data_IF_610987078434
#
_entry.id   IF_610987078434
#
_cell.length_a   1.000
_cell.length_b   1.000
_cell.length_c   1.000
_cell.angle_alpha   90.00
_cell.angle_beta   90.00
_cell.angle_gamma   90.00
#
_symmetry.space_group_name_H-M   'P 1'
#
loop_
_entity.id
_entity.type
_entity.pdbx_description
1 polymer ?
#
# COMPACT_ATOMS: atom_id res chain seq x y z
N UNK A 1 -41.79 -28.16 3.12
CA UNK A 1 -40.45 -29.22 2.93
C UNK A 1 -39.84 -29.71 2.40
N UNK A 2 -38.66 -28.90 3.09
CA UNK A 2 -37.17 -29.41 2.81
C UNK A 2 -36.21 -29.20 3.75
N UNK A 3 -35.29 -29.94 3.94
CA UNK A 3 -35.10 -31.19 5.23
C UNK A 3 -33.76 -30.16 6.22
N UNK A 4 -33.69 -29.93 6.95
CA UNK A 4 -32.74 -29.57 8.26
C UNK A 4 -31.60 -30.38 8.65
N UNK A 5 -30.10 -30.00 8.27
CA UNK A 5 -29.37 -30.73 8.11
C UNK A 5 -28.71 -30.72 10.04
N UNK A 6 -29.16 -31.88 10.64
CA UNK A 6 -28.55 -32.24 11.80
C UNK A 6 -26.88 -32.83 11.15
N UNK A 7 -25.83 -31.89 11.67
CA UNK A 7 -24.45 -32.57 11.42
C UNK A 7 -23.72 -31.70 12.63
N UNK A 8 -23.56 -32.67 13.92
CA UNK A 8 -23.14 -32.37 14.92
C UNK A 8 -21.61 -31.32 14.67
N UNK A 9 -21.87 -30.13 15.40
CA UNK A 9 -20.02 -29.20 14.65
C UNK A 9 -19.49 -29.49 15.99
N UNK A 10 -18.62 -30.72 15.13
CA UNK A 10 -16.95 -30.74 15.32
C UNK A 10 -16.13 -29.72 15.39
N UNK A 11 -16.52 -28.06 16.13
CA UNK A 11 -15.79 -27.15 16.44
C UNK A 11 -14.61 -27.33 17.85
N UNK A 12 -13.88 -28.15 17.53
CA UNK A 12 -12.57 -28.73 17.64
C UNK A 12 -12.71 -27.99 19.35
N UNK A 13 -12.58 -28.61 19.88
CA UNK A 13 -12.03 -28.46 21.74
C UNK A 13 -10.98 -28.11 21.68
N UNK A 14 -9.83 -28.28 21.08
CA UNK A 14 -8.73 -27.60 20.59
C UNK A 14 -8.61 -26.37 20.48
N UNK A 15 -9.49 -25.43 19.23
CA UNK A 15 -9.49 -24.56 19.01
C UNK A 15 -9.70 -23.70 20.05
N UNK A 16 -10.62 -23.98 21.12
CA UNK A 16 -11.06 -23.37 22.48
C UNK A 16 -10.06 -23.28 23.29
N UNK A 17 -9.02 -24.80 23.49
CA UNK A 17 -8.09 -24.71 24.09
C UNK A 17 -7.09 -23.84 23.56
N UNK A 18 -6.38 -23.96 22.73
CA UNK A 18 -5.43 -22.54 21.77
C UNK A 18 -5.86 -21.51 22.71
N UNK A 19 -7.03 -21.28 22.46
CA UNK A 19 -7.59 -19.81 22.67
C UNK A 19 -7.53 -19.53 24.20
N UNK A 20 -7.67 -20.13 25.08
CA UNK A 20 -7.65 -20.60 26.41
C UNK A 20 -5.73 -20.29 26.77
N UNK A 21 -5.06 -20.88 26.31
CA UNK A 21 -3.51 -20.86 26.73
C UNK A 21 -3.13 -19.70 26.23
N UNK A 22 -3.52 -19.19 25.21
CA UNK A 22 -2.88 -17.70 25.01
C UNK A 22 -3.34 -16.63 26.21
N UNK A 23 -4.81 -17.17 26.23
CA UNK A 23 -5.31 -15.95 27.66
C UNK A 23 -4.18 -16.15 28.63
N UNK A 24 -3.91 -17.16 29.41
CA UNK A 24 -3.56 -17.56 30.56
C UNK A 24 -2.25 -16.59 30.94
N UNK A 25 -1.69 -16.09 30.22
CA UNK A 25 -0.05 -15.77 30.62
C UNK A 25 -0.11 -14.76 31.81
N UNK A 26 0.06 -15.45 32.60
CA UNK A 26 0.05 -15.12 34.15
C UNK A 26 1.25 -14.58 34.42
N UNK A 27 1.40 -13.57 34.23
CA UNK A 27 3.26 -12.75 34.59
C UNK A 27 3.30 -13.29 35.98
N UNK A 28 4.15 -14.13 36.66
CA UNK A 28 4.69 -13.96 37.46
C UNK A 28 6.55 -13.37 37.78
N UNK A 29 6.31 -12.25 37.98
CA UNK A 29 7.55 -11.61 38.25
C UNK A 29 7.51 -11.75 39.60
N UNK A 30 9.34 -12.65 40.02
CA UNK A 30 9.62 -13.48 40.65
C UNK A 30 11.11 -13.23 41.00
N UNK A 31 11.13 -12.49 42.06
CA UNK A 31 12.67 -11.76 42.86
C UNK A 31 13.04 -12.36 43.68
N UNK A 32 14.18 -13.75 43.49
CA UNK A 32 15.27 -14.36 44.53
C UNK A 32 16.32 -14.85 44.26
N UNK A 33 17.38 -13.89 44.43
CA UNK A 33 18.72 -14.70 45.24
C UNK A 33 19.56 -16.18 44.57
N UNK A 34 20.43 -15.98 44.32
CA UNK A 34 21.28 -16.86 44.20
C UNK A 34 21.95 -17.52 45.45
N UNK A 35 22.67 -18.98 45.28
CA UNK A 35 24.04 -18.78 44.49
C UNK A 35 24.56 -20.36 44.17
N UNK A 36 25.57 -20.13 43.91
CA UNK A 36 27.01 -21.33 43.17
C UNK A 36 26.55 -22.66 42.58
N UNK A 37 27.06 -23.10 41.31
CA UNK A 37 27.90 -23.50 41.24
C UNK A 37 27.94 -24.47 39.58
N UNK A 38 29.63 -24.15 38.84
CA UNK A 38 30.26 -25.30 38.55
C UNK A 38 30.20 -25.37 36.55
N UNK A 39 30.82 -25.60 36.18
CA UNK A 39 30.86 -24.93 34.68
C UNK A 39 30.26 -26.14 33.96
N UNK A 40 29.90 -25.83 32.75
CA UNK A 40 30.21 -26.82 31.56
C UNK A 40 30.48 -25.86 29.86
N UNK A 41 31.07 -26.04 29.10
CA UNK A 41 30.84 -24.94 27.97
C UNK A 41 30.37 -26.06 26.71
N UNK A 42 29.16 -26.24 26.20
CA UNK A 42 28.91 -26.52 24.77
C UNK A 42 28.15 -25.52 24.24
N UNK A 43 28.43 -25.42 22.54
CA UNK A 43 27.95 -24.28 21.76
C UNK A 43 26.61 -24.55 21.44
N UNK A 44 25.62 -23.81 21.55
CA UNK A 44 23.79 -23.62 21.20
C UNK A 44 23.67 -22.57 21.01
N UNK A 45 23.08 -22.40 19.71
CA UNK A 45 22.51 -20.92 18.72
C UNK A 45 21.60 -19.99 19.49
N UNK A 46 21.98 -18.84 20.00
CA UNK A 46 21.28 -17.87 20.18
C UNK A 46 19.77 -17.52 19.84
N UNK A 47 18.94 -17.67 20.95
CA UNK A 47 17.50 -17.97 20.88
C UNK A 47 17.52 -16.29 20.36
N UNK A 48 17.31 -16.12 19.13
CA UNK A 48 16.63 -15.02 18.49
C UNK A 48 15.10 -14.80 18.52
N UNK A 49 14.51 -13.85 19.31
CA UNK A 49 13.19 -13.23 19.35
C UNK A 49 12.37 -13.82 18.26
N UNK A 50 11.63 -14.58 18.44
CA UNK A 50 10.45 -14.44 16.99
C UNK A 50 9.50 -14.44 17.44
N UNK A 51 9.18 -13.38 17.26
CA UNK A 51 7.64 -13.00 16.74
C UNK A 51 7.17 -11.41 16.60
N UNK A 52 7.72 -11.07 15.24
CA UNK A 52 7.01 -9.84 14.92
C UNK A 52 6.97 -10.06 13.06
N UNK A 53 7.09 -11.23 12.58
CA UNK A 53 7.78 -11.70 11.04
C UNK A 53 6.45 -12.09 10.56
N UNK A 54 5.25 -11.62 10.55
CA UNK A 54 4.41 -12.44 9.73
C UNK A 54 3.50 -11.25 8.74
N UNK A 55 4.06 -10.07 9.05
CA UNK A 55 3.92 -8.80 7.79
C UNK A 55 4.88 -8.63 7.25
N UNK A 56 6.04 -9.62 7.40
CA UNK A 56 7.08 -9.43 6.24
C UNK A 56 7.38 -10.48 5.45
N UNK A 57 6.30 -11.65 5.33
CA UNK A 57 6.73 -13.04 4.23
C UNK A 57 5.90 -12.47 3.34
N UNK A 58 4.96 -11.77 2.95
CA UNK A 58 4.49 -10.96 1.37
C UNK A 58 5.22 -10.09 0.70
N UNK A 59 6.25 -9.48 1.55
CA UNK A 59 6.46 -7.95 1.11
C UNK A 59 8.04 -8.57 0.92
N UNK A 60 9.07 -9.71 1.37
CA UNK A 60 9.86 -9.92 0.52
C UNK A 60 10.13 -10.59 -0.31
N UNK A 61 8.90 -10.95 -0.74
CA UNK A 61 8.84 -11.65 -2.21
C UNK A 61 8.21 -10.52 -3.34
N UNK A 62 7.98 -9.52 -3.27
CA UNK A 62 8.02 -8.46 -4.34
C UNK A 62 8.90 -8.51 -5.27
N UNK A 63 8.19 -9.04 -6.81
CA UNK A 63 9.26 -9.57 -7.51
C UNK A 63 9.64 -7.87 -8.83
N UNK A 64 8.63 -7.26 -8.19
CA UNK A 64 8.58 -6.02 -9.51
C UNK A 64 9.81 -5.09 -8.52
N UNK A 65 10.78 -4.55 -10.08
CA UNK A 65 12.06 -3.61 -9.65
C UNK A 65 11.37 -2.38 -9.72
N UNK A 66 10.22 -2.27 -10.20
CA UNK A 66 9.30 -0.68 -10.02
C UNK A 66 9.18 -0.25 -7.98
N UNK A 67 9.08 -1.21 -7.79
CA UNK A 67 9.62 -1.04 -6.04
C UNK A 67 10.61 -1.23 -5.34
N UNK A 68 12.16 -1.39 -5.96
CA UNK A 68 13.08 -1.33 -5.62
C UNK A 68 13.53 -0.17 -4.30
N UNK A 69 12.55 1.16 -4.46
CA UNK A 69 12.76 2.30 -4.04
C UNK A 69 11.92 2.15 -2.39
N UNK A 70 10.90 1.42 -2.80
CA UNK A 70 9.52 0.67 -1.40
C UNK A 70 10.61 -0.17 -0.47
N UNK A 71 11.67 -0.85 -0.53
CA UNK A 71 12.39 -1.89 -0.50
C UNK A 71 12.91 -1.40 1.48
N UNK A 72 13.20 -0.06 1.11
CA UNK A 72 14.28 1.19 2.37
C UNK A 72 13.21 1.23 3.50
N UNK A 73 11.95 1.24 2.81
CA UNK A 73 10.48 1.18 3.93
C UNK A 73 10.31 0.31 5.17
N UNK A 74 11.23 -0.78 4.69
CA UNK A 74 10.33 -2.00 5.66
C UNK A 74 11.15 -2.32 6.55
N UNK A 75 12.30 -1.57 6.88
CA UNK A 75 13.01 -1.85 8.15
C UNK A 75 12.46 -0.36 8.97
N UNK A 76 11.36 0.24 8.14
CA UNK A 76 11.02 1.77 9.00
C UNK A 76 9.67 1.86 10.16
N UNK A 77 10.31 2.40 11.21
CA UNK A 77 9.35 2.55 12.65
C UNK A 77 8.32 3.75 11.84
N UNK A 78 8.37 4.70 10.81
CA UNK A 78 7.52 5.33 9.93
C UNK A 78 5.71 4.77 10.24
N UNK A 79 5.17 5.02 10.60
CA UNK A 79 3.31 4.54 10.22
C UNK A 79 3.36 5.25 8.72
N UNK A 80 3.60 6.07 8.19
CA UNK A 80 3.34 6.07 6.44
C UNK A 80 4.58 4.97 5.72
N UNK A 81 5.30 4.57 6.08
CA UNK A 81 6.23 3.84 5.63
C UNK A 81 5.39 2.53 5.55
N UNK A 82 4.70 1.94 6.54
CA UNK A 82 4.44 0.94 6.95
C UNK A 82 3.16 0.93 6.17
N UNK A 83 1.89 1.82 6.06
CA UNK A 83 1.30 2.02 5.23
C UNK A 83 1.56 1.89 3.50
N UNK A 84 2.38 2.34 2.99
CA UNK A 84 2.90 2.10 1.81
C UNK A 84 3.11 0.59 1.94
N UNK A 85 3.99 -0.15 2.81
CA UNK A 85 4.10 -1.51 2.73
C UNK A 85 2.75 -2.39 2.69
N UNK A 86 2.08 -1.91 3.82
CA UNK A 86 0.66 -3.05 3.84
C UNK A 86 -0.33 -2.69 2.58
N UNK A 87 -0.04 -1.70 1.89
CA UNK A 87 -0.66 -1.16 0.49
C UNK A 87 -0.44 -2.57 -0.92
N UNK A 88 1.00 -1.88 -0.81
CA UNK A 88 1.92 -2.93 -1.08
C UNK A 88 2.07 -4.31 -1.44
N UNK A 89 2.18 -5.00 -0.44
CA UNK A 89 1.68 -6.52 0.33
C UNK A 89 0.35 -6.96 -0.37
N UNK A 90 -0.61 -6.40 0.15
CA UNK A 90 -2.04 -6.18 -0.42
C UNK A 90 -2.94 -6.56 -1.82
N UNK A 91 -1.79 -5.43 -2.18
CA UNK A 91 -2.01 -5.37 -3.85
C UNK A 91 -1.38 -6.66 -4.42
N UNK A 92 -0.30 -6.85 -4.17
CA UNK A 92 0.78 -8.04 -5.18
C UNK A 92 0.38 -9.23 -4.56
N UNK A 93 -0.76 -9.83 -3.22
CA UNK A 93 -1.27 -10.92 -3.03
C UNK A 93 -2.43 -11.06 -3.62
N UNK A 94 -3.59 -9.97 -4.18
CA UNK A 94 -4.73 -10.09 -5.13
C UNK A 94 -4.04 -9.99 -6.26
N UNK A 95 -3.10 -9.42 -7.23
CA UNK A 95 -2.18 -10.06 -8.24
C UNK A 95 -2.38 -11.33 -8.14
N UNK A 96 -1.65 -11.79 -7.28
CA UNK A 96 -0.97 -13.17 -7.43
C UNK A 96 -2.12 -13.84 -7.26
N UNK A 97 -3.09 -13.55 -6.44
CA UNK A 97 -4.30 -14.71 -6.25
C UNK A 97 -5.14 -14.66 -7.87
N UNK A 98 -5.19 -13.89 -8.51
CA UNK A 98 -5.79 -13.90 -10.01
C UNK A 98 -4.93 -14.28 -11.35
N UNK A 99 -3.44 -15.05 -10.45
CA UNK A 99 -2.55 -15.73 -11.21
C UNK A 99 -1.92 -14.56 -12.33
N UNK A 100 -1.63 -13.59 -11.59
CA UNK A 100 -1.06 -12.30 -12.42
C UNK A 100 0.32 -12.34 -12.17
N UNK A 101 0.90 -12.02 -13.05
CA UNK A 101 3.01 -11.80 -12.91
C UNK A 101 3.34 -10.69 -12.65
N UNK A 102 2.83 -10.12 -11.49
CA UNK A 102 3.49 -8.57 -10.91
C UNK A 102 3.76 -7.96 -12.19
N UNK A 103 2.73 -7.48 -12.93
CA UNK A 103 3.56 -6.36 -14.07
C UNK A 103 3.44 -4.80 -13.92
N UNK A 104 3.79 -4.31 -14.51
CA UNK A 104 4.16 -2.56 -14.42
C UNK A 104 2.28 -2.29 -14.61
N UNK A 105 2.02 -2.99 -15.33
CA UNK A 105 0.04 -3.00 -15.64
C UNK A 105 -0.34 -3.44 -14.78
N UNK A 106 -0.26 -4.68 -14.21
CA UNK A 106 -1.19 -5.50 -13.36
C UNK A 106 -1.07 -4.35 -12.61
N UNK A 107 -0.24 -3.83 -11.48
CA UNK A 107 -0.23 -3.21 -10.34
C UNK A 107 -0.80 -1.81 -10.65
N UNK A 108 -0.67 -1.28 -11.69
CA UNK A 108 -1.72 -0.10 -12.22
C UNK A 108 -2.91 -0.39 -12.26
N UNK A 109 -3.64 -1.74 -12.78
CA UNK A 109 -5.00 -1.83 -12.51
C UNK A 109 -5.79 -2.14 -11.05
N UNK A 110 -5.01 -2.61 -10.60
CA UNK A 110 -5.32 -3.16 -9.46
C UNK A 110 -4.69 -1.68 -8.32
N UNK A 111 -3.71 -1.19 -8.39
CA UNK A 111 -3.63 0.36 -7.74
C UNK A 111 -4.71 1.07 -8.15
N UNK A 112 -5.28 1.47 -9.29
CA UNK A 112 -6.09 2.51 -9.62
C UNK A 112 -7.71 1.86 -9.22
N UNK A 113 -8.08 0.84 -8.96
CA UNK A 113 -9.01 0.09 -8.36
C UNK A 113 -8.97 0.33 -6.79
N UNK A 114 -7.77 -0.23 -6.16
CA UNK A 114 -7.37 0.39 -5.21
C UNK A 114 -7.77 1.99 -4.48
N UNK A 115 -7.22 2.40 -5.09
CA UNK A 115 -7.60 4.50 -4.96
C UNK A 115 -8.71 4.87 -5.01
N UNK A 116 -9.77 4.07 -5.95
CA UNK A 116 -10.79 4.12 -5.69
C UNK A 116 -12.36 3.99 -4.10
N UNK A 117 -11.31 2.78 -3.21
CA UNK A 117 -12.11 1.93 -2.37
C UNK A 117 -11.33 2.88 -1.10
N UNK A 118 -10.27 3.22 -1.20
CA UNK A 118 -9.93 3.65 -0.16
C UNK A 118 -10.10 5.28 0.66
N UNK A 119 -10.81 5.38 1.78
CA UNK A 119 -11.49 6.24 2.58
C UNK A 119 -10.49 7.52 3.54
N UNK A 120 -9.10 6.24 3.95
CA UNK A 120 -8.46 7.16 5.05
C UNK A 120 -7.24 7.26 4.09
N UNK A 121 -7.26 9.40 4.73
CA UNK A 121 -5.77 9.96 4.40
C UNK A 121 -4.83 9.38 4.09
N UNK A 122 -4.29 8.44 4.71
CA UNK A 122 -2.92 7.85 4.90
C UNK A 122 -2.98 6.66 4.10
N UNK A 123 -3.98 5.93 3.93
CA UNK A 123 -3.75 4.85 2.08
C UNK A 123 -4.05 5.48 0.94
N UNK A 124 -4.87 6.67 1.10
CA UNK A 124 -4.70 7.54 -0.13
C UNK A 124 -3.91 7.65 -0.49
N UNK A 125 -2.93 8.50 0.16
CA UNK A 125 -1.50 8.91 -0.02
C UNK A 125 -0.28 7.85 0.01
N UNK A 126 -0.80 6.84 0.23
CA UNK A 126 0.53 5.39 0.33
C UNK A 126 0.32 5.27 -1.16
N UNK A 127 -1.34 5.03 -1.74
CA UNK A 127 -1.38 4.05 -2.82
C UNK A 127 -1.68 5.08 -3.92
N UNK A 128 -1.31 6.25 -3.74
CA UNK A 128 -1.03 7.45 -4.66
C UNK A 128 0.26 7.77 -4.84
N UNK A 129 1.46 7.11 -3.90
CA UNK A 129 2.44 7.19 -4.07
C UNK A 129 3.21 5.83 -5.54
N UNK A 130 2.73 5.02 -5.17
CA UNK A 130 3.18 3.63 -5.69
C UNK A 130 2.77 3.71 -6.88
N UNK A 131 1.27 4.49 -7.39
CA UNK A 131 1.19 4.63 -8.70
C UNK A 131 1.64 5.40 -9.04
N UNK A 132 2.13 6.94 -8.45
CA UNK A 132 3.31 7.35 -9.07
C UNK A 132 4.55 6.75 -9.50
N UNK A 133 5.03 5.76 -8.98
CA UNK A 133 6.24 4.87 -9.55
C UNK A 133 5.82 4.12 -10.41
N UNK A 134 4.35 3.23 -10.39
CA UNK A 134 4.20 2.54 -11.42
C UNK A 134 4.05 3.13 -12.55
N UNK A 135 3.17 4.31 -12.95
CA UNK A 135 2.85 5.25 -14.01
C UNK A 135 3.93 5.54 -15.02
N UNK A 136 5.03 5.19 -14.33
CA UNK A 136 6.52 6.09 -15.14
C UNK A 136 7.14 4.61 -15.68
N UNK A 137 6.39 3.51 -15.36
CA UNK A 137 7.03 2.32 -16.04
C UNK A 137 5.93 1.73 -16.89
N UNK A 138 4.75 1.70 -17.05
CA UNK A 138 4.08 1.55 -17.49
C UNK A 138 3.70 1.97 -19.20
N UNK A 139 3.35 0.95 -19.87
CA UNK A 139 3.74 1.54 -21.79
C UNK A 139 2.72 1.95 -22.08
N UNK A 140 3.10 3.18 -22.57
CA UNK A 140 2.86 4.03 -23.03
C UNK A 140 1.43 4.31 -24.16
N UNK A 141 0.88 3.18 -24.60
CA UNK A 141 -0.33 2.66 -24.91
C UNK A 141 -1.66 2.62 -23.98
N UNK A 142 -1.31 1.53 -23.23
CA UNK A 142 -1.75 1.64 -21.94
C UNK A 142 -2.07 2.93 -21.25
N UNK A 143 -1.43 4.12 -21.16
CA UNK A 143 -1.76 5.15 -20.18
C UNK A 143 -2.06 6.13 -21.31
N UNK A 144 -2.26 5.96 -22.75
CA UNK A 144 -3.08 6.58 -23.77
C UNK A 144 -4.70 6.08 -23.81
N UNK A 145 -4.51 4.80 -23.60
CA UNK A 145 -5.66 3.91 -23.51
C UNK A 145 -6.75 4.38 -22.57
N UNK A 146 -6.13 4.33 -21.38
CA UNK A 146 -6.66 5.24 -20.29
C UNK A 146 -6.76 6.20 -19.35
N UNK A 147 -6.28 7.15 -20.35
CA UNK A 147 -6.14 8.74 -19.83
C UNK A 147 -7.56 9.63 -19.52
N UNK A 148 -8.65 9.06 -19.76
CA UNK A 148 -9.91 9.61 -19.58
C UNK A 148 -10.24 9.32 -18.09
N UNK A 149 -10.50 7.53 -17.99
CA UNK A 149 -10.66 7.03 -16.64
C UNK A 149 -9.94 7.18 -15.91
N UNK A 150 -8.43 7.44 -15.99
CA UNK A 150 -7.01 7.71 -15.04
C UNK A 150 -7.63 9.13 -14.45
N UNK A 151 -7.57 9.78 -15.35
CA UNK A 151 -7.38 11.35 -15.08
C UNK A 151 -8.41 11.85 -14.52
N UNK A 152 -9.62 11.38 -14.82
CA UNK A 152 -11.37 11.56 -13.97
C UNK A 152 -10.79 11.22 -12.55
N UNK A 153 -10.68 9.79 -12.51
CA UNK A 153 -10.19 9.69 -10.93
C UNK A 153 -9.26 10.37 -10.08
N UNK A 154 -8.36 10.86 -10.89
CA UNK A 154 -7.10 11.84 -9.85
C UNK A 154 -7.89 13.08 -9.74
N UNK A 155 -8.46 13.76 -10.82
CA UNK A 155 -9.15 15.13 -10.86
C UNK A 155 -10.57 15.01 -9.18
N UNK A 156 -10.95 13.73 -9.74
CA UNK A 156 -11.97 13.61 -8.23
C UNK A 156 -11.20 13.54 -6.88
N UNK A 157 -10.17 13.16 -6.88
CA UNK A 157 -8.79 12.90 -6.04
C UNK A 157 -8.62 14.42 -5.80
N UNK A 158 -8.71 15.50 -6.14
CA UNK A 158 -7.83 16.62 -6.46
C UNK A 158 -8.88 17.49 -5.63
N UNK A 159 -10.22 16.92 -5.96
CA UNK A 159 -11.18 18.24 -5.38
C UNK A 159 -11.97 17.55 -4.17
N UNK A 160 -11.92 16.61 -4.15
CA UNK A 160 -12.14 15.98 -2.55
C UNK A 160 -10.74 16.69 -1.27
N UNK A 161 -9.60 16.34 -1.81
CA UNK A 161 -8.45 17.11 -1.12
C UNK A 161 -8.31 18.83 -0.78
N UNK A 162 -8.92 19.42 -1.96
CA UNK A 162 -8.60 21.26 -1.23
C UNK A 162 -9.54 21.06 -0.16
N UNK A 163 -10.26 20.42 0.20
CA UNK A 163 -10.98 20.53 1.08
C UNK A 163 -10.77 20.42 2.69
N UNK A 164 -9.99 19.18 2.36
CA UNK A 164 -8.98 18.05 3.29
C UNK A 164 -7.57 18.85 3.78
N UNK A 165 -7.72 19.28 4.84
CA UNK A 165 -6.37 19.54 5.51
C UNK A 165 -5.10 19.01 5.44
N UNK A 166 -5.17 17.45 4.95
CA UNK A 166 -4.09 16.51 4.88
C UNK A 166 -4.13 16.98 3.47
N UNK A 167 -2.55 16.77 2.63
CA UNK A 167 -2.20 17.34 1.53
C UNK A 167 -0.85 15.86 0.82
N UNK A 168 -1.23 14.82 2.01
CA UNK A 168 0.33 13.84 1.46
C UNK A 168 -0.39 12.98 0.11
N UNK A 169 -1.64 12.91 -0.03
CA UNK A 169 -2.00 11.86 -1.53
C UNK A 169 -1.76 13.37 -2.83
N UNK A 170 -1.66 14.63 -2.65
CA UNK A 170 -2.16 15.53 -3.10
C UNK A 170 -1.24 15.47 -4.05
N UNK A 171 0.07 15.85 -3.57
CA UNK A 171 1.51 16.02 -4.43
C UNK A 171 1.51 14.95 -5.22
N UNK A 172 0.97 13.85 -4.89
CA UNK A 172 1.40 12.31 -5.78
C UNK A 172 0.73 12.46 -6.78
N UNK A 173 -0.66 12.35 -6.40
CA UNK A 173 -1.77 12.51 -7.35
C UNK A 173 -1.45 14.08 -8.80
N UNK A 174 -0.68 14.90 -8.49
CA UNK A 174 -0.74 16.09 -9.09
C UNK A 174 0.68 15.49 -9.91
N UNK A 175 1.64 14.86 -9.42
CA UNK A 175 2.41 14.17 -10.05
C UNK A 175 1.95 13.02 -11.77
N UNK A 176 1.26 12.17 -11.13
CA UNK A 176 0.62 11.27 -11.72
C UNK A 176 -0.51 11.77 -12.58
N UNK A 177 -0.57 12.75 -12.71
CA UNK A 177 -1.36 13.71 -13.83
C UNK A 177 -0.62 14.12 -14.56
N UNK A 178 0.44 15.08 -13.95
CA UNK A 178 1.30 15.48 -14.70
C UNK A 178 2.36 14.24 -15.63
N UNK A 179 2.61 12.87 -15.20
CA UNK A 179 2.92 12.07 -16.42
C UNK A 179 1.91 11.32 -17.48
N UNK A 180 0.62 11.25 -16.98
CA UNK A 180 -0.25 11.07 -17.98
C UNK A 180 -0.46 12.02 -19.26
N UNK A 181 -0.14 13.48 -18.91
CA UNK A 181 -0.49 14.59 -19.74
C UNK A 181 0.69 14.60 -20.85
N UNK A 182 1.65 14.14 -20.28
CA UNK A 182 3.27 13.93 -20.93
C UNK A 182 2.74 12.92 -22.01
N UNK A 183 2.14 11.73 -21.83
CA UNK A 183 1.72 10.23 -23.07
C UNK A 183 1.00 10.76 -23.77
N UNK A 184 0.40 12.29 -23.84
CA UNK A 184 -0.81 12.34 -25.00
C UNK A 184 0.17 12.96 -25.89
N UNK A 185 -0.71 12.95 -27.01
CA UNK A 185 -0.18 12.85 -28.49
C UNK A 185 -0.55 14.10 -28.80
N UNK A 186 -0.37 14.99 -30.10
CA UNK A 186 -0.36 16.04 -30.26
C UNK A 186 -2.17 16.52 -30.68
N UNK A 187 -2.89 14.98 -31.15
CA UNK A 187 -4.21 15.55 -31.23
C UNK A 187 -5.02 15.34 -30.07
N UNK A 188 -4.65 14.59 -28.99
CA UNK A 188 -5.35 14.24 -27.86
C UNK A 188 -5.53 16.06 -26.88
N UNK A 189 -4.32 17.04 -27.35
CA UNK A 189 -4.26 18.35 -26.60
C UNK A 189 -5.38 19.35 -27.45
N UNK A 190 -6.51 18.38 -28.40
CA UNK A 190 -7.89 19.28 -29.34
C UNK A 190 -8.86 18.79 -28.05
N UNK A 191 -8.77 17.84 -27.57
CA UNK A 191 -10.20 17.00 -26.65
C UNK A 191 -10.10 18.00 -25.45
N UNK A 192 -11.58 18.51 -25.34
CA UNK A 192 -12.05 18.98 -23.91
C UNK A 192 -11.11 18.22 -22.27
N UNK A 193 -11.44 16.98 -22.24
CA UNK A 193 -10.93 16.29 -21.42
C UNK A 193 -9.32 16.82 -20.97
N UNK A 194 -8.46 16.58 -22.33
CA UNK A 194 -7.04 17.36 -21.90
C UNK A 194 -7.05 18.53 -21.20
N UNK A 195 -7.60 19.57 -22.10
CA UNK A 195 -7.39 20.76 -21.07
C UNK A 195 -7.95 21.06 -19.98
N UNK A 196 -9.17 20.27 -19.77
CA UNK A 196 -9.50 20.71 -18.16
C UNK A 196 -8.79 19.90 -17.39
N UNK A 197 -8.01 18.62 -17.86
CA UNK A 197 -7.01 18.15 -16.78
C UNK A 197 -5.71 19.32 -16.59
N UNK A 198 -5.55 19.56 -17.88
CA UNK A 198 -4.87 20.33 -17.44
C UNK A 198 -4.50 21.59 -16.48
N UNK A 199 -5.59 22.44 -16.88
CA UNK A 199 -6.10 23.25 -16.09
C UNK A 199 -6.26 23.05 -14.78
N UNK A 200 -7.09 21.93 -14.74
CA UNK A 200 -6.90 21.51 -13.12
C UNK A 200 -5.33 21.80 -12.19
N UNK A 201 -4.75 20.85 -13.43
CA UNK A 201 -3.14 20.96 -12.51
C UNK A 201 -2.28 22.14 -12.27
N UNK A 202 -2.89 23.36 -13.42
CA UNK A 202 -2.13 24.47 -13.14
C UNK A 202 -2.97 25.23 -12.13
N UNK A 203 -4.52 24.76 -11.67
CA UNK A 203 -4.58 25.58 -10.32
C UNK A 203 -3.81 25.30 -9.42
N UNK A 204 -3.16 24.06 -9.31
CA UNK A 204 -2.53 24.09 -8.30
C UNK A 204 -0.80 24.85 -7.93
N UNK A 205 -0.11 25.21 -8.81
CA UNK A 205 0.67 26.36 -9.10
C UNK A 205 0.73 27.26 -8.18
N UNK A 206 -0.45 27.95 -7.94
CA UNK A 206 -0.48 28.84 -6.70
C UNK A 206 -1.02 28.86 -5.61
N UNK A 207 -0.70 27.11 -5.29
CA UNK A 207 -1.45 26.87 -3.75
C UNK A 207 -0.64 27.24 -2.81
N UNK A 208 -0.96 27.68 -1.71
CA UNK A 208 -0.79 28.22 -0.59
C UNK A 208 0.66 27.14 0.08
N UNK A 209 0.60 25.88 -0.06
CA UNK A 209 1.49 24.67 0.46
C UNK A 209 2.80 25.05 -0.32
N UNK A 210 4.13 24.93 -0.32
CA UNK A 210 5.03 25.07 -1.15
C UNK A 210 5.36 23.46 -1.74
N UNK A 211 5.36 22.56 -1.18
CA UNK A 211 5.14 21.46 -1.87
C UNK A 211 4.20 20.60 -2.68
N UNK A 212 3.12 21.25 -2.65
CA UNK A 212 2.10 21.14 -3.47
C UNK A 212 2.25 22.35 -5.13
N UNK A 213 2.66 23.27 -4.72
CA UNK A 213 3.61 23.66 -6.00
C UNK A 213 4.13 23.71 -6.77
N UNK A 214 5.62 23.00 -5.95
CA UNK A 214 6.54 22.44 -6.61
C UNK A 214 6.17 21.25 -7.03
N UNK A 215 4.81 20.60 -6.85
CA UNK A 215 4.71 18.93 -7.71
C UNK A 215 3.72 19.63 -8.87
N UNK A 216 2.98 20.77 -8.58
CA UNK A 216 2.25 21.09 -9.63
C UNK A 216 3.01 21.98 -11.14
N UNK A 217 4.09 22.32 -10.74
CA UNK A 217 5.42 23.12 -11.45
C UNK A 217 6.51 22.33 -12.19
N UNK A 218 6.01 20.82 -11.89
CA UNK A 218 7.06 19.86 -12.45
C UNK A 218 6.45 18.92 -14.06
#
# INVERSE_FOLDING_TARGET
>A
FFSRPSGKSDLTVDAVKLHNELQSGSMRVGKSEAPETAMEEEEGPALTEKSSGTFMSGLSDCTNVTFSKVQRFWESNSAAHKEICAVLAAVTEVIRSQGGKETETEYFAALMTTVEAVESPESLAAVSYLLNLVLKRVPSPVLIKKFSDTSKAFMDIMAAQTNSGSTSALRWVLSCLATLLRKQDLEAWSYPVTLQVYQGLLSFTVHPKPKIRKAAQH
#
